data_IF_217732544894
#
_entry.id   IF_217732544894
#
_cell.length_a   1.000
_cell.length_b   1.000
_cell.length_c   1.000
_cell.angle_alpha   90.00
_cell.angle_beta   90.00
_cell.angle_gamma   90.00
#
_symmetry.space_group_name_H-M   'P 1'
#
loop_
_entity.id
_entity.type
_entity.pdbx_description
1 polymer ?
#
# COMPACT_ATOMS: atom_id res chain seq x y z
N UNK A 1 9.37 -6.63 4.33
CA UNK A 1 9.99 -5.30 4.19
C UNK A 1 9.39 -4.64 5.10
N UNK A 2 10.51 -3.17 6.40
CA UNK A 2 9.63 -2.74 6.97
C UNK A 2 8.79 -1.74 6.68
N UNK A 3 7.76 -1.28 7.74
CA UNK A 3 6.98 -0.23 7.71
C UNK A 3 7.43 1.01 7.28
N UNK A 4 8.54 1.44 7.85
CA UNK A 4 9.09 2.31 7.53
C UNK A 4 9.97 2.95 5.92
N UNK A 5 10.05 1.48 5.82
CA UNK A 5 10.47 1.29 3.94
C UNK A 5 8.95 1.58 3.85
N UNK A 6 8.25 0.75 3.55
CA UNK A 6 7.07 1.19 2.89
C UNK A 6 6.89 2.63 2.71
N UNK A 7 6.44 3.00 3.65
CA UNK A 7 5.77 4.49 4.26
C UNK A 7 6.76 5.01 3.09
N UNK A 8 8.24 5.46 3.60
CA UNK A 8 8.79 5.39 2.27
C UNK A 8 8.58 5.70 0.57
N UNK A 9 8.48 4.08 0.79
CA UNK A 9 7.57 3.93 -1.21
C UNK A 9 6.63 4.54 -1.49
N UNK A 10 6.10 4.21 -0.39
CA UNK A 10 3.99 5.36 -0.49
C UNK A 10 4.39 6.81 -0.84
N UNK A 11 4.93 7.66 0.01
CA UNK A 11 5.57 9.17 -0.18
C UNK A 11 6.46 9.05 -1.44
N UNK A 12 7.04 8.69 -1.84
CA UNK A 12 7.88 8.40 -3.45
C UNK A 12 6.93 8.50 -4.53
N UNK A 13 6.57 7.37 -4.51
CA UNK A 13 4.98 7.37 -5.24
C UNK A 13 3.99 7.81 -5.75
N UNK A 14 3.49 8.38 -4.50
CA UNK A 14 1.89 9.44 -4.23
C UNK A 14 2.85 10.69 -4.31
N UNK A 15 3.79 11.06 -4.31
CA UNK A 15 3.94 12.18 -3.57
C UNK A 15 2.71 12.84 -2.29
N UNK A 16 2.92 12.04 -1.60
CA UNK A 16 2.11 12.13 0.19
C UNK A 16 2.81 12.19 1.36
N UNK A 17 2.31 11.97 1.97
CA UNK A 17 3.42 12.06 3.30
C UNK A 17 2.56 10.97 4.63
N UNK A 18 2.99 9.81 4.89
CA UNK A 18 2.56 8.94 5.67
C UNK A 18 2.78 9.60 7.01
N UNK A 19 2.31 10.10 7.84
CA UNK A 19 2.32 10.42 9.09
C UNK A 19 2.21 9.47 9.79
N UNK A 20 1.37 7.86 9.50
CA UNK A 20 0.56 7.17 10.59
C UNK A 20 0.37 5.65 9.78
N UNK A 21 0.88 4.94 9.80
CA UNK A 21 0.71 3.21 8.89
C UNK A 21 -0.71 2.60 9.29
N UNK A 22 -1.58 3.32 10.56
CA UNK A 22 -2.72 2.62 10.67
C UNK A 22 -3.85 3.67 10.70
N UNK A 23 -3.13 4.53 10.17
CA UNK A 23 -4.56 5.43 9.26
C UNK A 23 -5.18 5.17 7.83
N UNK A 24 -5.98 5.76 7.55
CA UNK A 24 -6.55 5.42 5.79
C UNK A 24 -5.30 6.47 4.91
N UNK A 25 -5.52 5.68 4.00
CA UNK A 25 -4.88 6.09 2.62
C UNK A 25 -5.48 7.73 2.52
N UNK A 26 -6.81 7.64 2.86
CA UNK A 26 -7.73 8.70 2.22
C UNK A 26 -7.79 9.58 3.47
N UNK A 27 -7.50 9.51 4.34
CA UNK A 27 -7.05 10.42 5.31
C UNK A 27 -5.56 11.29 5.74
N UNK A 28 -4.67 10.57 4.76
CA UNK A 28 -3.75 11.00 4.37
C UNK A 28 -3.18 11.87 2.99
N UNK A 29 -4.62 11.77 2.62
CA UNK A 29 -4.28 12.78 1.19
C UNK A 29 -3.88 11.77 0.02
N UNK A 30 -4.14 10.46 0.13
CA UNK A 30 -3.78 9.42 -1.35
C UNK A 30 -5.46 9.05 -1.46
N UNK A 31 -5.77 9.93 -2.49
CA UNK A 31 -7.43 9.66 -3.35
C UNK A 31 -7.45 8.36 -3.71
N UNK A 32 -8.10 7.57 -4.80
CA UNK A 32 -8.61 6.84 -5.17
C UNK A 32 -7.21 6.82 -6.46
N UNK A 33 -7.10 7.66 -7.32
CA UNK A 33 -6.18 7.83 -8.22
C UNK A 33 -4.44 7.46 -7.54
N UNK A 34 -4.42 8.05 -6.60
CA UNK A 34 -3.50 7.22 -5.44
C UNK A 34 -2.81 6.13 -5.26
N UNK A 35 -4.31 5.38 -4.82
CA UNK A 35 -3.88 3.92 -4.38
C UNK A 35 -4.28 3.34 -5.86
N UNK A 36 -4.53 3.50 -7.10
CA UNK A 36 -4.13 2.73 -8.31
C UNK A 36 -2.79 3.08 -8.85
N UNK A 37 -1.83 4.23 -8.18
CA UNK A 37 -0.91 4.59 -8.77
C UNK A 37 0.15 3.23 -7.95
N UNK A 38 0.13 3.02 -6.67
CA UNK A 38 0.36 2.76 -5.46
C UNK A 38 0.06 0.98 -5.36
N UNK A 39 -0.91 0.78 -6.15
CA UNK A 39 -0.67 -0.95 -6.71
C UNK A 39 -0.08 -0.92 -7.69
N UNK A 40 0.03 -0.16 -8.72
CA UNK A 40 1.08 -0.75 -9.78
C UNK A 40 2.14 -0.36 -9.69
N UNK A 41 2.65 0.49 -8.80
CA UNK A 41 4.35 0.25 -8.21
C UNK A 41 4.35 -0.55 -7.48
N UNK A 42 3.59 -0.94 -6.60
CA UNK A 42 3.96 -2.25 -5.94
C UNK A 42 4.06 -3.57 -6.90
N UNK A 43 3.10 -3.42 -7.76
CA UNK A 43 3.23 -4.98 -9.07
C UNK A 43 4.58 -4.68 -9.39
N UNK A 44 4.69 -3.30 -10.16
CA UNK A 44 6.16 -3.16 -10.93
C UNK A 44 7.82 -3.30 -9.95
N UNK A 45 7.37 -2.56 -9.04
CA UNK A 45 8.68 -2.52 -8.42
C UNK A 45 9.34 -3.99 -7.21
N UNK A 46 7.75 -4.54 -7.00
CA UNK A 46 7.69 -5.55 -5.70
C UNK A 46 7.55 -7.21 -6.56
N UNK A 47 6.58 -7.10 -7.97
CA UNK A 47 6.74 -8.09 -8.11
C UNK A 47 5.50 -8.57 -7.96
N UNK A 48 4.28 -8.30 -7.10
CA UNK A 48 3.18 -8.23 -6.08
C UNK A 48 1.96 -8.37 -6.78
N UNK A 49 1.17 -9.48 -7.44
CA UNK A 49 0.08 -8.86 -7.44
C UNK A 49 -0.89 -8.70 -6.40
N UNK A 50 -1.55 -7.29 -5.94
CA UNK A 50 -2.86 -7.34 -4.91
C UNK A 50 -3.69 -7.96 -5.08
N UNK A 51 -4.36 -8.23 -4.26
CA UNK A 51 -6.16 -9.15 -4.47
C UNK A 51 -6.75 -7.37 -5.01
N UNK A 52 -7.40 -7.48 -5.59
CA UNK A 52 -8.58 -6.01 -5.49
C UNK A 52 -9.52 -6.92 -4.68
N UNK A 53 -10.14 -7.95 -4.33
CA UNK A 53 -11.33 -8.31 -3.27
C UNK A 53 -10.74 -8.04 -1.64
N UNK A 54 -9.44 -8.25 -1.09
CA UNK A 54 -8.34 -7.62 -0.48
C UNK A 54 -8.66 -6.49 -0.25
N UNK A 55 -8.18 -5.34 -1.12
CA UNK A 55 -8.17 -4.18 -1.37
C UNK A 55 -10.02 -3.59 -1.12
N UNK A 56 -10.97 -4.45 -1.12
CA UNK A 56 -11.84 -3.97 -1.12
C UNK A 56 -13.12 -4.16 -0.01
N UNK A 57 -12.37 -5.49 0.74
CA UNK A 57 -12.22 -5.70 2.36
C UNK A 57 -12.17 -4.60 2.96
N UNK A 58 -11.04 -3.69 2.66
CA UNK A 58 -10.62 -2.74 3.32
C UNK A 58 -9.55 -2.76 4.16
N UNK A 59 -9.14 -3.91 4.12
CA UNK A 59 -7.60 -4.70 4.59
C UNK A 59 -6.34 -3.87 4.16
N UNK A 60 -6.18 -3.51 2.85
CA UNK A 60 -5.45 -2.29 2.12
C UNK A 60 -5.89 -0.94 2.40
N UNK A 61 -6.92 -0.40 3.18
CA UNK A 61 -7.05 1.01 3.35
C UNK A 61 -5.95 1.72 3.83
N UNK A 62 -4.93 1.14 4.96
CA UNK A 62 -3.93 1.72 5.82
C UNK A 62 -2.60 1.51 5.06
N UNK A 63 -1.93 1.68 5.51
CA UNK A 63 -0.40 1.32 5.13
C UNK A 63 0.42 0.45 5.74
N UNK A 64 -0.18 -0.05 7.03
CA UNK A 64 0.30 -1.16 7.37
C UNK A 64 -0.93 -2.37 7.05
N UNK A 65 -1.80 -1.68 6.50
CA UNK A 65 -2.70 -3.30 6.42
C UNK A 65 -2.34 -3.95 5.06
N UNK A 66 -2.32 -2.75 4.17
CA UNK A 66 -1.59 -2.77 2.72
C UNK A 66 0.03 -3.78 2.97
N UNK A 67 0.97 -3.41 3.51
CA UNK A 67 2.27 -3.95 3.92
C UNK A 67 1.70 -5.57 4.16
N UNK A 68 0.99 -5.61 5.46
CA UNK A 68 0.96 -6.69 5.81
C UNK A 68 0.21 -7.82 4.61
N UNK A 69 -0.71 -7.31 3.60
CA UNK A 69 -0.86 -7.98 1.95
C UNK A 69 0.09 -7.92 1.55
N UNK A 70 1.23 -7.17 0.94
CA UNK A 70 2.29 -7.32 0.12
C UNK A 70 2.78 -8.68 0.89
N UNK A 71 3.24 -8.77 2.42
CA UNK A 71 4.06 -10.08 2.96
C UNK A 71 3.18 -10.79 2.96
N UNK A 72 1.62 -10.86 2.98
CA UNK A 72 1.42 -12.57 2.72
C UNK A 72 1.08 -12.78 1.53
N UNK A 73 1.48 -12.25 0.39
CA UNK A 73 1.06 -12.26 -1.13
C UNK A 73 2.92 -12.87 -1.52
N UNK A 74 3.77 -12.39 -0.39
CA UNK A 74 5.36 -12.79 -0.57
C UNK A 74 5.53 -14.25 0.01
N UNK A 75 4.81 -14.61 0.82
CA UNK A 75 4.78 -15.62 1.15
C UNK A 75 4.13 -17.30 0.55
N UNK A 76 3.22 -16.88 -0.28
CA UNK A 76 2.58 -18.00 -1.28
C UNK A 76 3.42 -18.10 -2.51
N UNK A 77 4.73 -18.34 -2.93
CA UNK A 77 5.16 -18.26 -3.79
C UNK A 77 6.93 -18.24 -3.72
#
# INVERSE_FOLDING_TARGET
MTQAEFNQFIETTCSATILDADRPFVDQGIDSLGMLTLMVAVEDQLGIELDPEALADGRGSTPSGLLSLIEQSKATV
#
